data_IF_137493360320
#
_entry.id   IF_137493360320
#
_cell.length_a   1.000
_cell.length_b   1.000
_cell.length_c   1.000
_cell.angle_alpha   90.00
_cell.angle_beta   90.00
_cell.angle_gamma   90.00
#
_symmetry.space_group_name_H-M   'P 1'
#
loop_
_entity.id
_entity.type
_entity.pdbx_description
1 polymer ?
#
# COMPACT_ATOMS: atom_id res chain seq x y z
N UNK A 1 -12.74 -5.37 -8.51
CA UNK A 1 -13.76 -3.51 -8.55
C UNK A 1 -13.74 -2.92 -7.50
N UNK A 2 -14.11 -3.31 -6.16
CA UNK A 2 -14.42 -2.91 -5.24
C UNK A 2 -12.73 -2.32 -4.56
N UNK A 3 -12.02 -3.24 -5.15
CA UNK A 3 -10.53 -2.97 -4.14
C UNK A 3 -9.92 -2.02 -5.49
N UNK A 4 -9.92 -1.75 -6.52
CA UNK A 4 -9.90 -0.91 -7.06
C UNK A 4 -10.20 0.87 -6.71
N UNK A 5 -11.18 0.86 -6.51
CA UNK A 5 -12.22 1.80 -5.51
C UNK A 5 -11.28 2.14 -4.19
N UNK A 6 -10.99 0.94 -3.31
CA UNK A 6 -10.73 1.44 -2.28
C UNK A 6 -9.08 1.84 -2.45
N UNK A 7 -8.42 1.18 -3.14
CA UNK A 7 -7.22 1.82 -3.30
C UNK A 7 -6.69 3.19 -4.06
N UNK A 8 -8.10 3.51 -4.86
CA UNK A 8 -7.59 4.64 -5.79
C UNK A 8 -8.32 5.89 -4.83
N UNK A 9 -8.94 5.70 -3.76
CA UNK A 9 -9.53 6.66 -2.47
C UNK A 9 -8.40 6.89 -1.93
N UNK A 10 -6.99 6.06 -1.90
CA UNK A 10 -6.28 6.38 -0.88
C UNK A 10 -5.18 7.56 -1.53
N UNK A 11 -4.19 8.56 -0.64
CA UNK A 11 -3.61 9.07 -0.94
C UNK A 11 -2.46 8.86 -1.37
N UNK A 12 -1.52 9.14 -2.58
CA UNK A 12 -0.47 8.67 -3.07
C UNK A 12 0.35 8.15 -2.84
N UNK A 13 0.71 8.96 -1.39
CA UNK A 13 1.64 8.38 -0.41
C UNK A 13 1.32 6.91 -0.73
N UNK A 14 0.12 6.12 0.03
CA UNK A 14 0.26 4.87 0.42
C UNK A 14 -0.28 4.19 -1.07
N UNK A 15 -0.79 4.87 -1.85
CA UNK A 15 -0.77 4.05 -2.98
C UNK A 15 0.53 3.59 -4.04
N UNK A 16 1.38 4.62 -3.84
CA UNK A 16 3.19 4.57 -4.22
C UNK A 16 3.25 3.10 -3.90
N UNK A 17 3.58 3.39 -2.57
CA UNK A 17 4.24 2.17 -1.64
C UNK A 17 3.94 0.75 -2.14
N UNK A 18 2.39 0.71 -1.94
CA UNK A 18 1.82 -0.33 -2.25
C UNK A 18 1.98 -0.92 -3.82
N UNK A 19 1.67 -0.10 -4.56
CA UNK A 19 2.00 -0.44 -5.80
C UNK A 19 3.30 -0.97 -6.27
N UNK A 20 4.56 -0.70 -5.85
CA UNK A 20 5.50 -0.95 -5.86
C UNK A 20 6.03 -2.17 -5.45
N UNK A 21 5.46 -2.84 -3.87
CA UNK A 21 5.22 -3.63 -3.44
C UNK A 21 4.89 -4.82 -4.13
N UNK A 22 3.51 -4.35 -5.08
CA UNK A 22 2.90 -5.61 -5.77
C UNK A 22 3.62 -6.08 -6.94
N UNK A 23 4.64 -4.81 -7.55
CA UNK A 23 4.99 -5.10 -8.57
C UNK A 23 6.41 -5.90 -8.37
N UNK A 24 6.94 -6.20 -7.15
CA UNK A 24 7.53 -7.12 -6.47
C UNK A 24 8.96 -6.19 -6.11
N UNK A 25 9.16 -4.88 -5.91
CA UNK A 25 9.72 -4.56 -5.08
C UNK A 25 9.82 -5.06 -3.52
N UNK A 26 11.17 -4.90 -2.99
CA UNK A 26 11.75 -5.12 -1.84
C UNK A 26 11.45 -3.62 -0.68
N UNK A 27 11.12 -3.94 0.17
CA UNK A 27 10.55 -2.65 1.09
C UNK A 27 11.66 -1.80 0.99
N UNK A 28 13.08 -2.20 0.92
CA UNK A 28 14.03 -1.53 1.56
C UNK A 28 14.07 -0.41 -0.39
N UNK A 29 13.93 -1.02 -1.63
CA UNK A 29 14.18 -0.78 -2.43
C UNK A 29 13.30 0.79 -2.81
N UNK A 30 11.81 0.24 -1.91
CA UNK A 30 10.85 0.97 -2.18
C UNK A 30 11.14 2.35 -1.48
N UNK A 31 11.26 2.35 -0.36
CA UNK A 31 12.31 2.93 0.32
C UNK A 31 13.58 4.01 -0.28
N UNK A 32 14.56 3.62 -0.61
CA UNK A 32 15.18 3.83 -1.19
C UNK A 32 14.83 4.88 -2.49
N UNK A 33 13.82 4.59 -3.22
CA UNK A 33 13.30 4.85 -4.43
C UNK A 33 12.43 6.30 -4.36
N UNK A 34 11.73 5.85 -3.00
CA UNK A 34 10.83 7.10 -2.37
C UNK A 34 11.24 8.47 -1.71
N UNK A 35 12.82 7.48 -1.45
CA UNK A 35 13.34 8.79 -0.06
C UNK A 35 13.02 8.91 0.65
N UNK A 36 12.51 7.91 1.58
CA UNK A 36 11.44 7.53 2.95
C UNK A 36 11.76 6.36 3.52
N UNK A 37 11.91 6.93 5.12
CA UNK A 37 12.52 5.59 5.89
C UNK A 37 11.92 4.41 5.82
N UNK A 38 12.24 3.23 6.25
CA UNK A 38 12.40 1.92 5.82
C UNK A 38 10.82 1.93 6.44
N UNK A 39 10.90 2.33 8.01
CA UNK A 39 9.64 2.28 8.95
C UNK A 39 8.33 2.60 8.39
N UNK A 40 8.45 3.59 7.43
CA UNK A 40 7.70 5.16 6.50
C UNK A 40 6.52 3.94 5.71
N UNK A 41 7.46 3.10 4.99
CA UNK A 41 7.39 2.38 3.85
C UNK A 41 6.54 0.60 4.22
N UNK A 42 6.99 0.86 5.48
CA UNK A 42 6.15 -0.66 6.28
C UNK A 42 5.42 -0.41 6.90
N UNK A 43 5.07 1.20 7.23
CA UNK A 43 3.89 1.34 7.96
C UNK A 43 2.44 1.83 7.29
N UNK A 44 3.04 2.37 5.28
CA UNK A 44 2.04 2.46 4.59
C UNK A 44 1.57 1.62 3.92
N UNK A 45 2.53 0.56 3.73
CA UNK A 45 2.16 -0.73 2.98
C UNK A 45 1.37 -1.31 4.16
N UNK A 46 1.85 -1.79 5.29
CA UNK A 46 0.48 -1.94 6.09
C UNK A 46 -0.85 -1.94 6.66
N UNK A 47 -0.81 -0.30 6.23
CA UNK A 47 -2.34 0.53 6.12
C UNK A 47 -3.35 -0.21 5.26
N UNK A 48 -2.26 -0.29 3.95
CA UNK A 48 -3.42 -0.21 3.36
C UNK A 48 -4.18 -1.82 3.16
N UNK A 49 -2.54 -2.65 3.59
CA UNK A 49 -2.96 -4.36 3.33
C UNK A 49 -4.19 -4.13 4.34
N UNK A 50 -4.30 -3.50 5.38
CA UNK A 50 -5.28 -3.90 6.42
C UNK A 50 -6.61 -3.08 6.22
N UNK A 51 -6.65 -2.30 5.60
CA UNK A 51 -7.64 -1.41 4.84
C UNK A 51 -8.49 -1.98 3.83
N UNK A 52 -7.58 -3.16 3.14
CA UNK A 52 -8.08 -3.84 2.12
C UNK A 52 -8.80 -5.21 3.12
N UNK A 53 -8.42 -5.67 3.67
CA UNK A 53 -8.58 -6.77 4.28
C UNK A 53 -9.93 -5.92 5.20
N UNK A 54 -10.43 -5.17 5.48
CA UNK A 54 -11.30 -4.86 6.12
C UNK A 54 -13.02 -4.29 5.28
N UNK A 55 -12.48 -4.35 4.01
CA UNK A 55 -13.32 -3.71 3.07
C UNK A 55 -13.60 -5.02 2.29
N UNK A 56 -12.60 -5.95 2.11
CA UNK A 56 -13.11 -7.05 1.71
C UNK A 56 -14.13 -7.92 2.48
N UNK A 57 -13.70 -8.15 3.75
CA UNK A 57 -13.88 -8.67 4.64
C UNK A 57 -15.79 -8.13 4.73
N UNK A 58 -16.38 -7.39 4.62
CA UNK A 58 -17.81 -6.95 4.09
C UNK A 58 -18.16 -7.41 3.27
N UNK A 59 -17.48 -8.19 2.09
CA UNK A 59 -18.20 -9.05 0.79
C UNK A 59 -18.46 -10.35 1.31
N UNK A 60 -18.12 -10.90 2.25
CA UNK A 60 -18.67 -12.20 2.43
C UNK A 60 -19.75 -12.01 3.29
#
# INVERSE_FOLDING_TARGET
KEMHRVVNALAKEYKIPFAMHLAGFKYREIADKLHLPLGTVKSRIFFIRKKLQEELKDFR
#
